data_IF_873984168634
#
_entry.id   IF_873984168634
#
_cell.length_a   1.000
_cell.length_b   1.000
_cell.length_c   1.000
_cell.angle_alpha   90.00
_cell.angle_beta   90.00
_cell.angle_gamma   90.00
#
_symmetry.space_group_name_H-M   'P 1'
#
loop_
_entity.id
_entity.type
_entity.pdbx_description
1 polymer ?
#
# COMPACT_ATOMS: atom_id res chain seq x y z
N UNK A 1 -31.89 -6.31 -11.74
CA UNK A 1 -30.45 -5.79 -11.27
C UNK A 1 -29.17 -6.56 -11.41
N UNK A 2 -28.64 -5.76 -11.72
CA UNK A 2 -27.28 -5.78 -12.01
C UNK A 2 -26.46 -5.97 -10.98
N UNK A 3 -25.31 -7.29 -10.79
CA UNK A 3 -24.49 -7.77 -10.20
C UNK A 3 -23.45 -6.75 -9.82
N UNK A 4 -23.19 -7.02 -8.32
CA UNK A 4 -22.34 -6.04 -7.49
C UNK A 4 -21.35 -6.59 -8.43
N UNK A 5 -19.88 -5.29 -8.56
CA UNK A 5 -18.76 -5.52 -9.45
C UNK A 5 -17.54 -5.08 -8.09
N UNK A 6 -16.61 -5.89 -8.28
CA UNK A 6 -15.45 -5.79 -7.90
C UNK A 6 -15.07 -3.84 -7.83
N UNK A 7 -15.35 -3.04 -9.08
CA UNK A 7 -14.89 -1.65 -9.51
C UNK A 7 -15.53 -1.33 -8.20
N UNK A 8 -17.01 -1.42 -8.18
CA UNK A 8 -18.04 -0.43 -7.37
C UNK A 8 -17.29 -0.35 -5.81
N UNK A 9 -17.24 -1.99 -5.81
CA UNK A 9 -16.50 -2.09 -4.37
C UNK A 9 -15.10 -1.10 -4.09
N UNK A 10 -14.59 -0.99 -4.82
CA UNK A 10 -13.50 -0.08 -4.79
C UNK A 10 -13.70 1.28 -4.84
N UNK A 11 -14.39 1.51 -5.48
CA UNK A 11 -15.13 2.97 -5.80
C UNK A 11 -15.59 3.04 -4.16
N UNK A 12 -16.67 2.07 -3.85
CA UNK A 12 -17.07 2.70 -2.43
C UNK A 12 -16.42 2.43 -1.05
N UNK A 13 -15.63 1.91 -0.91
CA UNK A 13 -14.13 2.05 -0.25
C UNK A 13 -13.21 3.19 -0.10
N UNK A 14 -13.69 3.76 -1.22
CA UNK A 14 -12.48 4.61 -1.68
C UNK A 14 -11.09 4.39 -1.67
N UNK A 15 -10.72 2.82 -2.29
CA UNK A 15 -9.50 2.37 -2.61
C UNK A 15 -8.68 3.20 -3.08
N UNK A 16 -8.69 3.69 -4.33
CA UNK A 16 -7.57 4.30 -4.93
C UNK A 16 -7.35 5.52 -4.06
N UNK A 17 -7.97 5.92 -3.42
CA UNK A 17 -7.84 7.41 -2.36
C UNK A 17 -6.98 7.29 -1.64
N UNK A 18 -7.65 6.32 -0.63
CA UNK A 18 -6.90 6.26 0.48
C UNK A 18 -5.33 5.44 0.12
N UNK A 19 -6.04 4.09 -0.60
CA UNK A 19 -4.49 3.06 -1.20
C UNK A 19 -3.40 3.54 -1.67
N UNK A 20 -3.32 4.53 -2.17
CA UNK A 20 -2.50 5.06 -3.04
C UNK A 20 -1.28 4.64 -3.77
N UNK A 21 -2.11 3.56 -4.61
CA UNK A 21 -1.55 2.48 -5.54
C UNK A 21 -0.76 1.12 -5.06
N UNK A 22 -0.93 1.19 -3.00
CA UNK A 22 -0.15 0.39 -2.54
C UNK A 22 -1.28 -0.36 -2.16
N UNK A 23 -2.50 -0.26 -2.65
CA UNK A 23 -3.57 -0.91 -2.07
C UNK A 23 -5.09 -1.27 -3.44
N UNK A 24 -5.53 -2.44 -3.81
CA UNK A 24 -6.66 -2.02 -4.37
C UNK A 24 -7.67 -3.65 -4.38
N UNK A 25 -8.38 -3.64 -5.23
CA UNK A 25 -9.15 -4.50 -5.05
C UNK A 25 -9.01 -5.40 -6.57
N UNK A 26 -9.11 -7.06 -6.32
CA UNK A 26 -8.89 -7.56 -7.54
C UNK A 26 -10.58 -7.85 -8.03
N UNK A 27 -10.45 -8.73 -9.02
CA UNK A 27 -11.22 -8.69 -9.70
C UNK A 27 -12.38 -10.10 -9.09
N UNK A 28 -11.20 -10.28 -8.50
CA UNK A 28 -12.57 -11.60 -7.20
C UNK A 28 -13.27 -10.70 -6.22
N UNK A 29 -12.57 -9.69 -6.30
CA UNK A 29 -13.18 -8.97 -4.56
C UNK A 29 -12.08 -8.94 -3.60
N UNK A 30 -10.98 -9.81 -3.32
CA UNK A 30 -10.15 -9.25 -2.34
C UNK A 30 -9.24 -8.39 -2.51
N UNK A 31 -9.02 -7.64 -1.41
CA UNK A 31 -8.17 -6.46 -0.82
C UNK A 31 -6.71 -7.13 -1.51
N UNK A 32 -6.12 -6.49 -2.31
CA UNK A 32 -4.57 -7.34 -2.76
C UNK A 32 -3.62 -5.65 -1.95
N UNK A 33 -2.52 -5.67 -1.45
CA UNK A 33 -1.31 -5.26 -1.29
C UNK A 33 -0.31 -5.24 -2.46
N UNK A 34 0.12 -3.88 -2.65
CA UNK A 34 1.47 -3.73 -3.73
C UNK A 34 2.07 -3.18 -3.10
N UNK A 35 3.21 -3.69 -2.20
CA UNK A 35 4.47 -3.28 -1.66
C UNK A 35 4.91 -2.05 -2.40
N UNK A 36 5.31 -2.25 -3.48
CA UNK A 36 6.06 -1.12 -4.31
C UNK A 36 5.00 -0.38 -5.74
N UNK A 37 4.00 -0.60 -5.46
CA UNK A 37 3.14 0.46 -6.40
C UNK A 37 2.83 -0.48 -7.88
N UNK A 38 3.91 -1.44 -7.74
CA UNK A 38 3.41 -2.52 -9.31
C UNK A 38 2.31 -3.44 -9.35
N UNK A 39 1.85 -3.11 -10.31
CA UNK A 39 0.54 -3.61 -10.73
C UNK A 39 0.74 -5.20 -10.44
N UNK A 40 1.81 -6.19 -10.98
CA UNK A 40 2.17 -7.28 -11.38
C UNK A 40 2.62 -7.93 -9.60
N UNK A 41 2.86 -7.04 -8.92
CA UNK A 41 3.32 -7.55 -7.50
C UNK A 41 2.71 -7.47 -6.51
N UNK A 42 1.54 -8.23 -6.52
CA UNK A 42 0.13 -8.57 -5.00
C UNK A 42 0.42 -9.08 -4.31
N UNK A 43 -0.27 -8.99 -3.46
CA UNK A 43 -0.06 -9.90 -1.78
C UNK A 43 -1.71 -9.95 -2.06
N UNK A 44 -2.43 -10.49 -1.74
CA UNK A 44 -4.08 -11.29 -2.00
C UNK A 44 -4.05 -11.64 -0.52
N UNK A 45 -4.84 -10.31 0.64
CA UNK A 45 -4.71 -10.41 1.85
C UNK A 45 -5.60 -12.10 2.40
N UNK A 46 -6.62 -12.17 1.39
CA UNK A 46 -7.85 -13.05 1.70
C UNK A 46 -6.98 -14.53 1.63
N UNK A 47 -5.71 -14.42 1.23
CA UNK A 47 -4.98 -15.73 0.83
C UNK A 47 -4.17 -16.02 2.04
N UNK A 48 -3.13 -14.88 2.17
CA UNK A 48 -2.62 -14.64 3.35
C UNK A 48 -3.34 -15.08 4.77
N UNK A 49 -4.24 -14.33 4.49
CA UNK A 49 -5.05 -14.52 6.31
C UNK A 49 -5.45 -16.01 6.34
N UNK A 50 -5.76 -16.65 4.88
CA UNK A 50 -6.07 -18.26 5.32
C UNK A 50 -5.06 -19.11 5.49
N UNK A 51 -3.71 -18.58 4.69
CA UNK A 51 -2.74 -19.12 5.13
C UNK A 51 -2.30 -19.14 6.65
N UNK A 52 -2.26 -17.96 6.95
CA UNK A 52 -1.79 -18.13 8.84
C UNK A 52 -2.72 -18.81 9.56
N UNK A 53 -3.85 -18.81 9.16
CA UNK A 53 -5.10 -19.59 10.17
C UNK A 53 -4.97 -20.93 10.06
N UNK A 54 -4.54 -21.67 8.64
CA UNK A 54 -4.03 -22.97 8.57
C UNK A 54 -2.57 -23.46 9.66
N UNK A 55 -1.71 -22.09 9.81
CA UNK A 55 -0.65 -22.42 10.59
C UNK A 55 -0.89 -21.71 12.08
N UNK A 56 -2.04 -22.11 12.31
CA UNK A 56 -2.54 -21.81 14.10
C UNK A 56 -3.02 -20.21 14.25
N UNK A 57 -2.67 -19.70 13.65
CA UNK A 57 -2.37 -18.38 13.45
C UNK A 57 -3.77 -17.22 13.00
N UNK A 58 -4.85 -17.26 14.10
CA UNK A 58 -6.03 -16.57 14.29
C UNK A 58 -6.33 -14.98 14.54
N UNK A 59 -7.17 -14.65 14.02
CA UNK A 59 -7.34 -13.09 13.65
C UNK A 59 -7.44 -12.88 15.36
N UNK A 60 -7.53 -11.48 16.14
CA UNK A 60 -6.89 -10.61 15.44
C UNK A 60 -5.52 -10.98 14.97
N UNK A 61 -4.99 -10.20 13.47
CA UNK A 61 -3.90 -9.98 13.44
C UNK A 61 -3.21 -8.42 12.93
N UNK A 62 -2.00 -8.35 13.17
CA UNK A 62 -1.42 -7.23 12.65
C UNK A 62 -0.43 -7.54 11.74
N UNK A 63 -0.85 -7.20 9.99
CA UNK A 63 -0.19 -7.19 9.54
C UNK A 63 0.96 -6.56 8.96
N UNK A 64 2.51 -6.87 8.48
CA UNK A 64 3.14 -5.27 8.46
C UNK A 64 3.79 -5.86 7.15
N UNK A 65 3.84 -4.96 6.17
CA UNK A 65 4.55 -4.78 4.68
C UNK A 65 5.95 -3.74 4.68
N UNK A 66 6.93 -4.57 5.37
CA UNK A 66 8.41 -3.81 5.45
C UNK A 66 8.24 -2.70 4.02
N UNK A 67 8.16 -3.54 2.75
CA UNK A 67 8.61 -3.46 1.50
C UNK A 67 7.90 -1.94 1.14
N UNK A 68 6.34 -2.20 1.64
CA UNK A 68 5.59 -0.65 1.63
C UNK A 68 6.26 0.18 2.03
N UNK A 69 6.49 0.42 3.47
CA UNK A 69 7.34 1.17 4.16
C UNK A 69 8.46 1.76 3.68
N UNK A 70 9.41 0.84 2.95
CA UNK A 70 10.85 1.22 2.10
C UNK A 70 10.47 1.86 1.28
N UNK A 71 9.72 1.40 0.51
CA UNK A 71 9.20 2.04 -1.17
C UNK A 71 8.83 3.66 -0.74
N UNK A 72 7.97 3.86 0.32
CA UNK A 72 7.33 5.03 0.86
C UNK A 72 8.50 6.00 1.04
N UNK A 73 9.19 5.69 2.48
CA UNK A 73 10.26 5.95 2.58
C UNK A 73 11.45 6.85 1.57
N UNK A 74 11.45 5.76 0.45
CA UNK A 74 12.06 6.33 -0.84
C UNK A 74 11.97 7.07 -1.60
N UNK A 75 9.90 6.88 -1.92
CA UNK A 75 9.55 7.31 -3.06
C UNK A 75 9.71 9.60 -2.26
N UNK A 76 9.43 9.52 -0.57
CA UNK A 76 9.39 10.52 -0.38
C UNK A 76 10.89 11.35 -0.17
N UNK A 77 12.23 10.96 -0.42
CA UNK A 77 13.46 10.97 -0.53
C UNK A 77 13.44 11.73 -1.91
N UNK A 78 13.26 10.82 -2.72
CA UNK A 78 13.19 10.97 -4.34
C UNK A 78 12.15 12.26 -4.38
N UNK A 79 11.19 12.40 -4.26
CA UNK A 79 10.47 13.82 -4.52
C UNK A 79 10.95 14.92 -3.83
N UNK A 80 11.51 15.25 -2.88
CA UNK A 80 12.63 15.95 -1.79
C UNK A 80 13.90 16.21 -2.86
N UNK A 81 14.40 15.32 -3.03
CA UNK A 81 15.86 15.61 -3.93
C UNK A 81 15.12 16.18 -5.37
N UNK A 82 14.32 15.67 -5.72
CA UNK A 82 13.65 16.33 -7.42
C UNK A 82 13.41 18.12 -7.45
N UNK A 83 12.72 18.33 -5.45
CA UNK A 83 12.49 19.37 -5.38
C UNK A 83 13.11 20.34 -5.39
N UNK A 84 14.63 20.01 -4.38
CA UNK A 84 16.18 20.62 -4.36
C UNK A 84 16.59 21.19 -5.17
N UNK A 85 16.48 19.99 -6.73
CA UNK A 85 17.48 20.39 -7.56
C UNK A 85 16.40 20.89 -8.90
N UNK A 86 14.83 21.48 -8.94
CA UNK A 86 14.40 22.01 -9.81
C UNK A 86 14.42 23.70 -9.01
N UNK A 87 14.83 23.92 -7.50
CA UNK A 87 15.00 24.92 -6.91
C UNK A 87 15.69 25.65 -6.93
N UNK A 88 17.06 24.84 -6.80
CA UNK A 88 18.43 24.82 -7.16
C UNK A 88 18.38 25.48 -5.28
N UNK A 89 17.66 24.03 -4.14
CA UNK A 89 17.87 25.07 -2.78
C UNK A 89 19.11 23.53 -2.35
N UNK A 90 19.86 24.47 -1.46
CA UNK A 90 21.69 23.76 -1.53
C UNK A 90 21.15 23.09 0.27
N UNK A 91 20.37 23.26 0.88
CA UNK A 91 20.08 22.81 2.35
C UNK A 91 19.85 21.38 1.92
N UNK A 92 19.81 20.74 3.86
CA UNK A 92 19.36 19.34 3.19
C UNK A 92 18.34 18.96 3.72
N UNK A 93 17.96 17.62 3.20
CA UNK A 93 16.38 17.06 3.25
C UNK A 93 16.80 16.01 4.35
N UNK A 94 15.85 15.87 5.84
CA UNK A 94 15.74 14.96 6.63
C UNK A 94 14.26 14.51 6.99
N UNK A 95 14.58 13.07 6.82
CA UNK A 95 13.17 12.42 6.80
C UNK A 95 12.88 12.12 8.66
N UNK A 96 12.06 12.70 9.30
CA UNK A 96 11.62 12.70 10.89
C UNK A 96 10.71 11.99 10.93
N UNK A 97 10.38 10.67 11.87
CA UNK A 97 9.30 9.91 11.80
C UNK A 97 9.09 10.23 13.28
N UNK A 98 8.27 10.93 14.32
CA UNK A 98 7.95 10.97 15.59
C UNK A 98 7.64 9.54 16.05
N UNK A 99 8.73 8.75 16.85
CA UNK A 99 7.83 7.95 17.63
C UNK A 99 7.48 8.10 19.20
N UNK A 100 6.23 7.62 19.61
CA UNK A 100 5.39 8.20 20.42
C UNK A 100 4.96 6.89 21.32
#
# INVERSE_FOLDING_TARGET
>A
MDEWTAAESSELYGVPRWGKGYFSVGDDGHLRVHPTQHADAAIDLRTLVGELTERGIDAPVLLRFPDLLRHRIGHLAEVFAKARADFNYTGNYHCVYPIK
#
